data_IF_946638562363
#
_entry.id   IF_946638562363
#
_cell.length_a   1.000
_cell.length_b   1.000
_cell.length_c   1.000
_cell.angle_alpha   90.00
_cell.angle_beta   90.00
_cell.angle_gamma   90.00
#
_symmetry.space_group_name_H-M   'P 1'
#
loop_
_entity.id
_entity.type
_entity.pdbx_description
1 polymer ?
#
# COMPACT_ATOMS: atom_id res chain seq x y z
N UNK A 1 3.77 -4.00 12.11
CA UNK A 1 3.42 -4.70 12.76
C UNK A 1 3.15 -4.27 14.29
N UNK A 2 1.89 -4.55 15.55
CA UNK A 2 1.53 -4.20 16.55
C UNK A 2 2.98 -4.38 17.63
N UNK A 3 3.42 -5.45 17.46
CA UNK A 3 4.49 -6.07 17.91
C UNK A 3 5.66 -5.35 18.26
N UNK A 4 6.04 -4.17 17.63
CA UNK A 4 7.07 -3.28 17.48
C UNK A 4 7.36 -2.09 18.27
N UNK A 5 6.01 -2.36 19.11
CA UNK A 5 5.64 -1.11 19.68
C UNK A 5 6.28 -1.65 21.24
N UNK A 6 7.15 -2.67 21.31
CA UNK A 6 7.70 -3.65 22.38
C UNK A 6 9.18 -3.20 22.11
N UNK A 7 9.60 -2.60 21.05
CA UNK A 7 11.21 -2.41 20.66
C UNK A 7 11.42 -0.72 20.58
N UNK A 8 10.35 -0.11 19.98
CA UNK A 8 10.07 1.00 19.51
C UNK A 8 8.32 1.46 20.21
N UNK A 9 8.30 2.05 21.30
CA UNK A 9 7.10 2.34 21.97
C UNK A 9 6.32 3.16 21.41
N UNK A 10 7.24 4.61 20.61
CA UNK A 10 6.76 5.96 20.47
C UNK A 10 5.96 5.54 18.93
N UNK A 11 5.93 4.41 18.61
CA UNK A 11 5.15 4.15 17.06
C UNK A 11 3.88 4.86 17.39
N UNK A 12 2.99 4.99 16.00
CA UNK A 12 3.48 4.53 14.93
C UNK A 12 4.20 6.29 14.04
N UNK A 13 4.54 7.58 14.87
CA UNK A 13 4.94 8.60 14.66
C UNK A 13 6.13 8.25 14.07
N UNK A 14 6.38 8.55 12.78
CA UNK A 14 7.09 8.51 12.22
C UNK A 14 8.67 9.34 12.47
N UNK A 15 9.08 10.45 13.87
CA UNK A 15 9.97 10.54 14.12
C UNK A 15 10.83 9.55 15.00
N UNK A 16 9.23 8.69 15.80
CA UNK A 16 10.19 7.91 16.18
C UNK A 16 10.32 6.54 15.89
N UNK A 17 9.71 6.15 14.86
CA UNK A 17 10.57 5.24 13.75
C UNK A 17 11.96 5.56 13.33
N UNK A 18 12.16 6.61 13.41
CA UNK A 18 13.59 7.20 12.50
C UNK A 18 14.26 7.52 13.60
N UNK A 19 14.17 7.19 15.38
CA UNK A 19 14.77 7.20 16.36
C UNK A 19 15.13 5.38 16.39
N UNK A 20 14.13 5.12 16.30
CA UNK A 20 14.58 3.50 16.78
C UNK A 20 14.85 2.97 14.77
N UNK A 21 15.90 3.25 14.11
CA UNK A 21 16.03 2.65 12.94
C UNK A 21 16.97 1.36 13.37
N UNK A 22 17.85 1.81 13.52
CA UNK A 22 18.58 0.70 14.29
C UNK A 22 17.63 -0.76 14.45
N UNK A 23 16.89 -0.72 15.20
CA UNK A 23 15.79 -1.91 16.03
C UNK A 23 15.24 -2.28 14.11
N UNK A 24 15.36 -1.85 13.47
CA UNK A 24 14.83 -2.22 12.04
C UNK A 24 16.40 -2.83 11.27
N UNK A 25 17.09 -2.24 11.53
CA UNK A 25 18.49 -3.05 10.57
C UNK A 25 18.43 -4.33 10.47
N UNK A 26 19.00 -4.68 9.49
CA UNK A 26 19.88 -6.12 8.68
C UNK A 26 21.15 -5.77 8.71
N UNK A 27 21.34 -7.19 8.44
CA UNK A 27 22.91 -7.24 8.12
C UNK A 27 23.51 -6.31 7.11
N UNK A 28 22.58 -6.08 5.98
CA UNK A 28 23.34 -5.15 4.65
C UNK A 28 23.15 -3.70 4.99
N UNK A 29 21.79 -3.68 6.08
CA UNK A 29 21.35 -2.14 6.04
C UNK A 29 22.00 -1.49 7.25
N UNK A 30 22.78 -2.50 8.21
CA UNK A 30 23.26 -2.02 9.30
C UNK A 30 24.49 -0.48 9.47
N UNK A 31 24.51 0.56 10.01
CA UNK A 31 23.55 0.61 10.93
C UNK A 31 22.13 0.95 10.53
N UNK A 32 21.53 1.60 9.92
CA UNK A 32 20.48 1.89 9.25
C UNK A 32 19.19 1.08 9.15
N UNK A 33 18.39 1.42 9.33
CA UNK A 33 16.54 0.64 9.61
C UNK A 33 16.78 0.11 7.83
N UNK A 34 16.00 -1.05 7.63
CA UNK A 34 15.14 -1.67 6.39
C UNK A 34 14.12 -0.85 6.03
N UNK A 35 14.03 -0.12 5.43
CA UNK A 35 12.93 0.05 4.57
C UNK A 35 12.29 -0.84 3.60
N UNK A 36 11.77 -2.05 3.79
CA UNK A 36 11.29 -2.79 2.63
C UNK A 36 10.42 -2.27 1.55
N UNK A 37 10.64 -1.45 0.34
CA UNK A 37 9.95 -1.00 -0.13
C UNK A 37 9.36 -1.61 -1.29
N UNK A 38 8.16 -1.55 -2.12
CA UNK A 38 7.50 -2.18 -3.14
C UNK A 38 8.30 -2.63 -4.42
N UNK A 39 7.87 -2.92 -5.67
CA UNK A 39 8.52 -3.61 -7.01
C UNK A 39 9.00 -1.69 -7.38
N UNK A 40 9.91 -1.67 -8.00
CA UNK A 40 10.10 -0.24 -8.12
C UNK A 40 9.38 0.31 -9.59
N UNK A 41 8.76 -0.25 -10.11
CA UNK A 41 7.65 -0.25 -11.02
C UNK A 41 6.13 0.22 -10.71
N UNK A 42 6.26 0.17 -9.13
CA UNK A 42 5.05 0.72 -8.47
C UNK A 42 4.48 2.18 -8.14
N UNK A 43 5.50 2.62 -8.44
CA UNK A 43 5.94 4.35 -8.12
C UNK A 43 5.46 4.38 -6.66
N UNK A 44 6.20 4.95 -6.00
CA UNK A 44 6.07 4.93 -4.01
C UNK A 44 6.54 5.86 -4.10
N UNK A 45 7.50 7.06 -4.77
CA UNK A 45 8.66 7.84 -3.58
C UNK A 45 9.07 7.30 -2.51
N UNK A 46 9.47 6.01 -2.26
CA UNK A 46 9.88 5.76 -1.07
C UNK A 46 11.50 6.56 -0.64
N UNK A 47 12.01 6.01 -1.46
CA UNK A 47 13.43 6.49 -1.54
C UNK A 47 13.23 8.27 -1.49
N UNK A 48 12.83 8.48 -2.19
CA UNK A 48 12.49 10.82 -1.92
C UNK A 48 11.95 10.73 -0.70
N UNK A 49 11.13 10.30 -0.34
CA UNK A 49 10.56 10.57 0.82
C UNK A 49 11.52 9.89 2.05
N UNK A 50 12.47 9.22 1.89
CA UNK A 50 13.52 8.71 2.82
C UNK A 50 14.51 9.88 2.82
N UNK A 51 14.69 10.53 1.55
CA UNK A 51 15.58 11.26 1.50
C UNK A 51 15.76 12.60 1.89
N UNK A 52 13.99 13.09 1.73
CA UNK A 52 13.61 14.12 2.24
C UNK A 52 13.28 14.47 3.67
N UNK A 53 13.22 13.34 4.14
CA UNK A 53 13.07 13.36 5.48
C UNK A 53 14.10 12.85 6.33
N UNK A 54 15.14 12.72 5.61
CA UNK A 54 16.97 12.48 6.09
C UNK A 54 16.35 11.11 7.17
N UNK A 55 15.50 10.28 6.87
CA UNK A 55 15.68 8.67 7.48
C UNK A 55 16.75 8.38 7.60
N UNK A 56 17.05 7.46 8.58
CA UNK A 56 18.44 6.76 9.07
C UNK A 56 17.72 5.26 8.88
N UNK A 57 17.09 5.11 7.10
CA UNK A 57 16.65 4.07 6.47
C UNK A 57 17.07 3.96 5.07
N UNK A 58 17.58 2.74 4.61
CA UNK A 58 17.78 1.98 3.60
C UNK A 58 16.41 1.71 3.07
N UNK A 59 16.55 2.01 1.84
CA UNK A 59 15.36 1.48 1.16
C UNK A 59 15.56 0.79 0.24
N UNK A 60 15.04 -0.79 -0.03
CA UNK A 60 15.30 -2.22 -0.33
C UNK A 60 14.22 -2.78 -1.27
N UNK A 61 14.07 -2.00 -1.92
CA UNK A 61 12.73 -2.43 -3.16
C UNK A 61 13.03 -4.33 -3.07
N UNK A 62 11.49 -4.81 -3.24
CA UNK A 62 11.59 -5.95 -3.29
C UNK A 62 10.82 -6.03 -4.69
N UNK A 63 11.74 -7.59 -4.99
CA UNK A 63 11.61 -7.92 -6.90
C UNK A 63 9.87 -8.11 -7.29
N UNK A 64 9.38 -8.71 -6.50
CA UNK A 64 7.88 -8.89 -6.79
C UNK A 64 6.86 -8.37 -5.75
N UNK A 65 5.39 -8.62 -6.16
CA UNK A 65 4.54 -8.60 -4.86
C UNK A 65 4.80 -9.17 -4.22
N UNK A 66 4.89 -10.79 -4.45
CA UNK A 66 5.03 -12.32 -3.95
C UNK A 66 5.87 -12.37 -2.88
N UNK A 67 7.17 -11.63 -3.44
CA UNK A 67 8.75 -11.24 -2.92
C UNK A 67 8.01 -10.60 -1.38
N UNK A 68 7.49 -9.33 -1.53
CA UNK A 68 7.32 -8.34 -0.74
C UNK A 68 6.40 -8.48 0.72
N UNK A 69 5.26 -9.65 -0.03
CA UNK A 69 4.68 -10.07 1.31
C UNK A 69 4.51 -11.56 1.68
N UNK A 70 5.37 -11.94 1.01
CA UNK A 70 6.23 -13.12 1.84
C UNK A 70 7.45 -12.71 2.45
N UNK A 71 7.83 -11.85 2.58
CA UNK A 71 8.67 -11.29 3.20
C UNK A 71 7.93 -10.78 4.75
N UNK A 72 6.82 -9.60 4.43
CA UNK A 72 6.38 -9.41 5.80
C UNK A 72 5.17 -10.73 6.04
N UNK A 73 5.28 -12.05 5.61
CA UNK A 73 4.39 -12.98 6.40
C UNK A 73 5.51 -13.58 7.25
N UNK A 74 6.81 -14.08 6.77
CA UNK A 74 7.86 -14.30 7.41
C UNK A 74 8.29 -13.75 8.49
N UNK A 75 8.24 -12.08 8.61
CA UNK A 75 8.86 -11.43 9.74
C UNK A 75 8.05 -11.29 10.71
N UNK A 76 6.39 -11.16 10.29
CA UNK A 76 5.37 -11.21 11.20
C UNK A 76 4.89 -12.56 12.10
N UNK A 77 4.99 -13.76 11.63
CA UNK A 77 5.67 -14.86 12.11
C UNK A 77 6.62 -15.08 13.36
N UNK A 78 7.55 -14.61 12.64
CA UNK A 78 9.29 -15.03 13.35
C UNK A 78 8.86 -13.30 14.43
N UNK A 79 8.03 -12.78 14.26
CA UNK A 79 7.56 -11.68 15.48
C UNK A 79 9.48 -10.79 14.85
N UNK A 80 9.96 -10.78 13.68
CA UNK A 80 10.95 -9.84 13.33
C UNK A 80 10.48 -8.60 13.24
N UNK A 81 11.70 -7.53 12.98
CA UNK A 81 11.20 -6.11 13.40
C UNK A 81 11.13 -6.13 11.63
N UNK A 82 10.48 -5.11 11.17
CA UNK A 82 9.86 -5.08 9.63
C UNK A 82 9.03 -3.70 9.79
N UNK A 83 9.50 -2.85 8.57
CA UNK A 83 8.74 -1.46 8.21
C UNK A 83 8.47 -1.77 6.23
N UNK A 84 7.37 -2.02 5.80
CA UNK A 84 7.12 -2.58 4.71
C UNK A 84 5.93 -1.47 3.92
N UNK A 85 6.09 -1.54 2.75
CA UNK A 85 5.60 -1.07 1.98
C UNK A 85 4.36 -1.87 1.73
N UNK A 86 2.92 -1.32 2.17
CA UNK A 86 1.83 -1.91 2.04
C UNK A 86 0.56 -1.06 1.21
N UNK A 87 -0.32 -1.95 0.98
CA UNK A 87 -1.71 -0.65 0.72
C UNK A 87 -2.82 -1.32 0.79
N UNK A 88 -4.17 -0.83 0.63
CA UNK A 88 -5.51 -1.41 1.27
C UNK A 88 -6.40 -0.55 -0.08
N UNK A 89 -7.01 -1.23 -0.35
CA UNK A 89 -7.51 -2.89 0.06
C UNK A 89 -6.47 -3.82 -0.14
N UNK A 90 -6.49 -4.30 0.26
CA UNK A 90 -5.54 -6.08 0.29
C UNK A 90 -5.22 -6.98 1.91
N UNK A 91 -5.23 -8.07 1.63
CA UNK A 91 -5.25 -9.09 2.66
C UNK A 91 -4.28 -8.65 3.81
N UNK A 92 -3.45 -8.23 3.59
CA UNK A 92 -2.32 -8.27 4.80
C UNK A 92 -2.47 -7.32 6.11
N UNK A 93 -2.94 -6.02 5.63
CA UNK A 93 -3.71 -4.99 6.93
C UNK A 93 -4.93 -6.01 7.22
N UNK A 94 -5.49 -6.85 6.31
CA UNK A 94 -6.70 -7.30 7.10
C UNK A 94 -6.47 -8.58 8.02
N UNK A 95 -5.52 -9.19 7.70
CA UNK A 95 -4.79 -10.43 8.61
C UNK A 95 -4.25 -10.00 9.63
N UNK A 96 -3.14 -8.97 9.47
CA UNK A 96 -2.33 -8.85 10.24
C UNK A 96 -2.50 -7.53 11.18
N UNK A 97 -1.96 -7.54 12.42
CA UNK A 97 -2.38 -6.54 13.15
C UNK A 97 -1.25 -5.65 13.33
N UNK A 98 -1.32 -4.42 12.47
CA UNK A 98 -0.26 -3.28 12.83
C UNK A 98 -1.16 -2.04 12.27
N UNK A 99 -0.43 -0.70 12.18
CA UNK A 99 -0.14 0.60 11.61
C UNK A 99 0.33 1.50 10.95
N UNK A 100 -0.34 1.76 10.19
CA UNK A 100 0.74 3.02 9.24
C UNK A 100 1.11 4.03 10.06
N UNK A 101 2.54 3.67 9.62
CA UNK A 101 3.75 4.65 10.14
C UNK A 101 2.50 6.17 9.48
N UNK A 102 2.80 7.54 10.91
CA UNK A 102 2.26 8.98 11.01
C UNK A 102 3.28 9.63 10.12
N UNK A 103 3.36 9.54 9.10
CA UNK A 103 4.20 10.76 8.43
C UNK A 103 3.15 11.32 7.86
N UNK A 104 3.72 12.76 8.07
CA UNK A 104 3.16 14.39 7.85
C UNK A 104 2.27 13.99 7.05
N UNK A 105 0.68 14.74 6.97
CA UNK A 105 -0.11 14.25 6.02
C UNK A 105 0.01 14.81 4.57
N UNK A 106 -0.51 13.77 3.31
CA UNK A 106 -0.26 14.18 2.13
C UNK A 106 -0.92 15.54 2.06
N UNK A 107 -0.17 16.26 1.25
CA UNK A 107 -1.03 17.27 -0.16
C UNK A 107 -0.40 17.06 -1.54
N UNK A 108 -1.45 17.38 -2.13
CA UNK A 108 -0.73 18.17 -3.47
C UNK A 108 0.78 19.24 -3.24
N UNK A 109 0.70 20.21 -2.87
CA UNK A 109 1.61 20.90 -2.63
C UNK A 109 3.10 20.03 -2.44
N UNK A 110 2.96 19.04 -1.13
CA UNK A 110 4.32 18.60 -0.34
C UNK A 110 4.87 17.64 -1.86
N UNK A 111 3.98 17.32 -2.73
CA UNK A 111 4.81 16.21 -3.99
C UNK A 111 5.19 17.27 -5.10
N UNK A 112 4.93 19.07 -5.15
CA UNK A 112 4.74 19.13 -6.42
C UNK A 112 6.10 21.12 -5.92
N UNK A 113 5.91 21.24 -4.46
CA UNK A 113 6.76 22.23 -4.24
C UNK A 113 7.43 22.05 -3.15
N UNK A 114 8.96 21.95 -3.34
CA UNK A 114 9.70 21.83 -2.96
C UNK A 114 10.00 22.33 -1.14
N UNK A 115 9.70 23.62 -1.21
CA UNK A 115 9.65 24.39 -0.10
C UNK A 115 8.34 24.26 1.11
N UNK A 116 7.73 23.15 0.99
CA UNK A 116 6.08 22.72 1.34
C UNK A 116 5.97 22.34 2.63
N UNK A 117 7.33 21.39 3.11
CA UNK A 117 7.63 20.61 4.26
C UNK A 117 8.68 20.98 5.29
N UNK A 118 8.78 20.03 5.81
CA UNK A 118 10.22 20.22 6.73
C UNK A 118 11.90 20.30 6.15
N UNK A 119 12.16 19.80 4.33
CA UNK A 119 12.91 20.25 3.95
C UNK A 119 12.52 21.48 2.57
N UNK A 120 13.49 22.28 2.67
CA UNK A 120 12.86 23.26 1.69
C UNK A 120 13.52 23.11 0.71
N UNK A 121 14.28 22.13 0.45
CA UNK A 121 15.18 21.65 -0.90
C UNK A 121 14.63 20.59 -1.78
N UNK A 122 13.63 19.94 -1.18
CA UNK A 122 12.98 18.41 -1.73
C UNK A 122 11.63 18.41 -1.09
N UNK A 123 10.70 17.57 -2.45
CA UNK A 123 9.51 17.33 -2.11
C UNK A 123 9.77 15.84 -1.27
N UNK A 124 8.70 15.24 -1.47
CA UNK A 124 8.01 14.55 -0.58
C UNK A 124 7.98 13.79 0.91
N UNK A 125 8.24 15.13 1.56
CA UNK A 125 8.58 14.84 3.03
C UNK A 125 7.07 14.81 3.43
N UNK A 126 6.11 13.85 3.06
CA UNK A 126 4.86 13.99 3.50
C UNK A 126 4.83 11.99 3.61
N UNK A 127 3.41 11.94 4.20
CA UNK A 127 3.12 10.28 3.77
C UNK A 127 2.08 10.28 2.07
N UNK A 128 1.90 9.14 1.68
CA UNK A 128 1.32 8.48 0.35
C UNK A 128 -0.20 9.35 0.56
N UNK A 129 -0.45 9.29 -0.51
CA UNK A 129 -1.83 9.77 -1.19
C UNK A 129 -3.47 8.85 -0.31
N UNK A 130 -4.11 9.44 0.47
CA UNK A 130 -5.32 8.41 0.46
C UNK A 130 -6.03 8.63 -0.37
N UNK A 131 -6.75 7.74 -1.14
CA UNK A 131 -7.87 8.09 -2.16
C UNK A 131 -8.09 7.71 -2.86
N UNK A 132 -8.60 7.58 -4.13
CA UNK A 132 -9.07 6.80 -5.38
C UNK A 132 -8.13 5.70 -6.40
N UNK A 133 -9.15 4.63 -6.06
CA UNK A 133 -8.51 3.64 -7.64
C UNK A 133 -9.98 4.15 -8.39
N UNK A 134 -9.02 4.69 -9.73
CA UNK A 134 -9.85 4.58 -10.70
C UNK A 134 -9.91 3.71 -11.85
N UNK A 135 -10.87 3.60 -12.57
CA UNK A 135 -11.19 3.11 -13.84
C UNK A 135 -10.72 3.99 -15.08
N UNK A 136 -9.67 3.57 -15.45
CA UNK A 136 -9.73 4.77 -17.13
C UNK A 136 -9.83 3.85 -18.58
N UNK A 137 -10.11 4.34 -19.16
CA UNK A 137 -10.76 4.06 -20.42
C UNK A 137 -10.08 4.12 -21.65
N UNK A 138 -9.64 3.59 -22.74
CA UNK A 138 -9.57 4.36 -24.07
C UNK A 138 -10.38 5.76 -24.62
N UNK A 139 -9.77 6.32 -24.67
CA UNK A 139 -10.45 7.64 -25.42
C UNK A 139 -12.01 7.52 -26.29
N UNK A 140 -11.87 6.45 -27.01
CA UNK A 140 -12.66 6.18 -28.42
C UNK A 140 -13.44 5.01 -28.41
N UNK A 141 -13.57 4.91 -27.17
CA UNK A 141 -14.15 3.35 -26.34
C UNK A 141 -15.55 3.20 -26.59
N UNK A 142 -16.16 4.82 -25.60
CA UNK A 142 -17.37 5.06 -25.56
C UNK A 142 -18.47 4.59 -26.48
N UNK A 143 -17.81 5.58 -27.78
CA UNK A 143 -18.34 5.48 -29.21
C UNK A 143 -18.64 3.83 -29.78
N UNK A 144 -17.56 3.30 -29.07
CA UNK A 144 -17.87 1.50 -29.50
C UNK A 144 -18.44 0.72 -28.20
N UNK A 145 -18.53 0.82 -26.96
CA UNK A 145 -18.63 0.27 -26.16
C UNK A 145 -20.19 1.42 -25.48
N UNK A 146 -20.79 1.94 -25.47
CA UNK A 146 -21.27 3.10 -24.96
C UNK A 146 -21.86 2.34 -23.47
N UNK A 147 -22.75 0.99 -23.51
CA UNK A 147 -22.97 0.39 -22.05
C UNK A 147 -21.63 -0.32 -21.74
N UNK A 148 -20.87 -0.41 -22.29
CA UNK A 148 -19.74 -1.15 -21.91
C UNK A 148 -18.79 0.00 -20.61
N UNK A 149 -18.69 1.01 -21.00
CA UNK A 149 -18.23 2.34 -20.87
C UNK A 149 -19.05 3.06 -19.29
N UNK A 150 -21.01 2.65 -19.52
CA UNK A 150 -21.12 3.08 -18.55
C UNK A 150 -21.05 2.22 -17.24
N UNK A 151 -20.94 0.58 -17.59
CA UNK A 151 -21.14 -0.06 -16.96
C UNK A 151 -19.49 0.12 -15.81
N UNK A 152 -18.52 0.24 -16.27
CA UNK A 152 -17.08 0.64 -16.09
C UNK A 152 -17.12 2.39 -15.19
N UNK A 153 -17.65 3.55 -15.56
CA UNK A 153 -18.08 4.39 -14.32
C UNK A 153 -19.07 4.20 -13.34
N UNK A 154 -20.14 3.25 -13.60
CA UNK A 154 -20.55 2.95 -12.34
C UNK A 154 -20.34 1.70 -11.54
N UNK A 155 -19.34 0.90 -12.01
CA UNK A 155 -18.32 0.32 -11.08
C UNK A 155 -17.72 0.82 -9.75
N UNK A 156 -18.58 -0.03 -8.53
CA UNK A 156 -18.02 0.59 -7.29
C UNK A 156 -18.34 -0.65 -6.08
N UNK A 157 -17.56 -1.01 -5.98
CA UNK A 157 -16.73 -2.06 -4.59
C UNK A 157 -15.90 -1.06 -3.60
N UNK A 158 -16.72 -2.00 -1.98
CA UNK A 158 -16.23 -1.01 -1.15
C UNK A 158 -14.69 -2.21 -0.74
N UNK A 159 -14.10 -1.25 -0.10
CA UNK A 159 -12.55 -2.09 0.82
C UNK A 159 -12.81 -3.15 1.36
N UNK A 160 -13.68 -3.56 2.23
CA UNK A 160 -14.01 -5.07 2.63
C UNK A 160 -14.45 -5.80 1.77
N UNK A 161 -15.29 -5.79 1.03
CA UNK A 161 -15.13 -6.61 -0.08
C UNK A 161 -14.01 -6.73 -0.93
N UNK A 162 -13.22 -5.66 -1.15
CA UNK A 162 -12.38 -5.94 -2.12
C UNK A 162 -10.78 -6.93 -1.69
N UNK A 163 -11.19 -6.76 -0.24
CA UNK A 163 -9.91 -7.76 1.00
C UNK A 163 -10.50 -8.47 0.74
N UNK A 164 -12.03 -8.88 1.02
CA UNK A 164 -12.25 -10.40 1.24
C UNK A 164 -11.96 -11.19 -0.27
N UNK A 165 -12.41 -11.27 -1.41
CA UNK A 165 -12.01 -11.40 -2.93
C UNK A 165 -10.49 -11.44 -3.10
N UNK A 166 -9.89 -10.95 -2.85
CA UNK A 166 -8.24 -10.61 -2.32
C UNK A 166 -7.72 -11.97 -1.62
N UNK A 167 -8.14 -12.12 -0.55
CA UNK A 167 -7.91 -13.25 1.06
C UNK A 167 -8.23 -14.56 0.15
N UNK A 168 -9.80 -14.68 -1.21
CA UNK A 168 -9.67 -15.94 -1.47
C UNK A 168 -9.00 -16.48 -2.40
N UNK A 169 -8.32 -15.40 -2.97
CA UNK A 169 -7.37 -15.64 -4.39
C UNK A 169 -5.92 -15.94 -3.85
N UNK A 170 -5.52 -14.92 -2.75
CA UNK A 170 -4.04 -15.10 -2.59
C UNK A 170 -4.07 -15.98 -1.21
N UNK A 171 -4.47 -16.09 -0.84
CA UNK A 171 -4.35 -17.21 0.52
C UNK A 171 -4.95 -18.72 0.61
N UNK A 172 -6.49 -18.68 -0.04
CA UNK A 172 -7.12 -19.62 -0.25
C UNK A 172 -6.72 -20.71 -1.55
N UNK A 173 -5.72 -20.09 -2.62
CA UNK A 173 -5.65 -20.63 -3.66
C UNK A 173 -6.63 -20.94 -4.23
N UNK A 174 -7.49 -19.76 -4.49
CA UNK A 174 -8.48 -20.07 -5.68
C UNK A 174 -8.57 -19.40 -6.35
N UNK A 175 -9.06 -19.82 -8.19
CA UNK A 175 -8.87 -19.31 -9.36
C UNK A 175 -9.29 -17.52 -8.91
N UNK A 176 -9.30 -16.91 -9.99
CA UNK A 176 -9.62 -15.05 -10.05
C UNK A 176 -11.37 -15.55 -10.28
N UNK A 177 -11.21 -16.24 -11.81
CA UNK A 177 -12.44 -16.38 -11.85
C UNK A 177 -13.78 -17.28 -11.52
N UNK A 178 -12.80 -17.99 -10.58
CA UNK A 178 -14.35 -18.62 -9.51
C UNK A 178 -14.69 -17.93 -8.56
N UNK A 179 -13.60 -16.75 -8.32
CA UNK A 179 -13.95 -16.22 -7.09
C UNK A 179 -14.98 -14.96 -7.58
N UNK A 180 -14.54 -14.33 -8.62
CA UNK A 180 -15.44 -13.67 -9.28
C UNK A 180 -16.81 -13.68 -9.33
N UNK A 181 -17.03 -14.96 -10.28
CA UNK A 181 -17.86 -15.94 -10.53
C UNK A 181 -19.17 -16.13 -9.32
N UNK A 182 -18.33 -16.33 -8.31
CA UNK A 182 -19.24 -17.12 -7.12
C UNK A 182 -19.81 -15.50 -6.60
N UNK A 183 -19.29 -14.40 -6.86
CA UNK A 183 -19.48 -13.15 -6.40
C UNK A 183 -20.39 -12.08 -7.14
N UNK A 184 -20.36 -12.60 -8.45
CA UNK A 184 -20.80 -11.99 -9.06
C UNK A 184 -22.78 -12.48 -8.63
N UNK A 185 -22.72 -14.57 -9.08
CA UNK A 185 -23.93 -14.86 -8.26
C UNK A 185 -24.11 -14.56 -7.39
N UNK A 186 -23.71 -13.59 -6.31
CA UNK A 186 -24.39 -14.09 -4.94
C UNK A 186 -24.82 -12.26 -4.62
N UNK A 187 -24.50 -11.68 -6.18
CA UNK A 187 -24.49 -10.26 -5.84
C UNK A 187 -25.32 -9.49 -7.32
N UNK A 188 -26.31 -10.17 -7.48
CA UNK A 188 -26.68 -9.57 -8.94
C UNK A 188 -27.74 -8.75 -8.92
N UNK A 189 -27.88 -7.99 -7.58
CA UNK A 189 -28.85 -6.80 -7.14
C UNK A 189 -27.16 -5.35 -7.47
N UNK A 190 -26.68 -5.72 -7.27
CA UNK A 190 -25.47 -4.36 -6.96
C UNK A 190 -24.87 -4.16 -8.52
N UNK A 191 -24.03 -5.66 -8.89
CA UNK A 191 -23.53 -5.50 -10.06
C UNK A 191 -24.41 -4.89 -11.38
N UNK A 192 -25.69 -5.48 -11.46
CA UNK A 192 -26.54 -5.44 -12.52
C UNK A 192 -26.68 -3.66 -12.35
N UNK A 193 -27.21 -2.87 -11.29
CA UNK A 193 -27.21 -1.91 -11.40
C UNK A 193 -25.89 -1.02 -11.94
N UNK A 194 -24.90 -1.76 -12.15
CA UNK A 194 -23.93 -1.14 -13.14
C UNK A 194 -24.44 -1.09 -14.50
N UNK A 195 -24.86 -1.76 -14.49
CA UNK A 195 -25.07 -1.99 -16.47
C UNK A 195 -26.32 -0.85 -16.89
N UNK A 196 -27.40 -0.77 -15.99
CA UNK A 196 -28.74 0.08 -16.09
C UNK A 196 -28.21 1.53 -16.56
#
# INVERSE_FOLDING_TARGET
PLYMKEKCPGLPDWTALNDCAEAFSTPETHPKGRYLGGPVTWSGYDDERAESLGLNYEVVHAGTDAALFGEIESAYQRQAPILAWVYAPHWAPAKYEGEWVEFPRYTDECYNDPAWGSNPDMAYDCGKPRGWIKAVGWAGGEDKWPKAYQAIRNFTIDNATMAALIIKVDLEGQSVEDVVAAWLAENESTWKAWTM
#
